data_IF_694976658880
#
_entry.id   IF_694976658880
#
_cell.length_a   1.000
_cell.length_b   1.000
_cell.length_c   1.000
_cell.angle_alpha   90.00
_cell.angle_beta   90.00
_cell.angle_gamma   90.00
#
_symmetry.space_group_name_H-M   'P 1'
#
loop_
_entity.id
_entity.type
_entity.pdbx_description
1 polymer ?
#
# COMPACT_ATOMS: atom_id res chain seq x y z
N UNK A 1 22.49 -13.03 17.01
CA UNK A 1 23.46 -11.78 16.39
C UNK A 1 24.80 -12.44 16.02
N UNK A 2 24.94 -11.25 14.88
CA UNK A 2 25.71 -10.11 15.04
C UNK A 2 25.56 -9.55 13.89
N UNK A 3 25.15 -8.44 13.29
CA UNK A 3 25.74 -6.98 13.06
C UNK A 3 24.81 -6.26 12.26
N UNK A 4 24.64 -5.09 12.85
CA UNK A 4 24.56 -3.77 12.50
C UNK A 4 23.48 -2.94 12.01
N UNK A 5 21.97 -3.84 12.29
CA UNK A 5 21.18 -3.13 11.98
C UNK A 5 20.22 -2.00 12.97
N UNK A 6 20.92 -1.13 13.14
CA UNK A 6 20.40 0.62 13.87
C UNK A 6 19.73 0.72 12.98
N UNK A 7 18.62 0.24 12.83
CA UNK A 7 17.19 0.91 11.83
C UNK A 7 16.66 2.12 12.77
N UNK A 8 18.14 3.07 12.90
CA UNK A 8 17.44 4.38 13.87
C UNK A 8 17.46 5.64 13.21
N UNK A 9 16.23 5.85 12.85
CA UNK A 9 15.48 7.15 13.18
C UNK A 9 16.03 8.07 11.51
N UNK A 10 15.01 7.78 10.61
CA UNK A 10 14.52 9.24 10.16
C UNK A 10 13.45 8.74 8.78
N UNK A 11 12.60 8.11 9.27
CA UNK A 11 11.15 7.79 8.44
C UNK A 11 10.42 7.82 9.00
N UNK A 12 9.33 9.29 9.05
CA UNK A 12 8.07 9.42 10.02
C UNK A 12 7.17 8.21 9.31
N UNK A 13 7.33 6.96 10.45
CA UNK A 13 6.24 5.84 10.54
C UNK A 13 5.01 6.39 11.34
N UNK A 14 4.06 6.93 10.65
CA UNK A 14 2.34 6.48 10.84
C UNK A 14 2.31 5.26 11.82
N UNK A 15 2.32 5.17 13.03
CA UNK A 15 1.73 3.87 13.47
C UNK A 15 -0.17 3.62 12.52
N UNK A 16 0.06 2.75 12.05
CA UNK A 16 -1.30 2.09 11.68
C UNK A 16 -1.90 1.76 13.02
N UNK A 17 -2.08 2.61 14.23
CA UNK A 17 -3.44 1.83 15.39
C UNK A 17 -4.64 1.73 14.78
N UNK A 18 -5.34 0.19 15.24
CA UNK A 18 -6.46 0.47 14.97
C UNK A 18 -7.13 0.37 13.66
N UNK A 19 -6.82 -0.02 12.63
CA UNK A 19 -7.97 -0.06 11.22
C UNK A 19 -7.97 0.92 10.83
N UNK A 20 -8.19 2.22 11.78
CA UNK A 20 -8.87 3.58 11.45
C UNK A 20 -7.79 4.38 10.89
N UNK A 21 -7.22 4.39 10.43
CA UNK A 21 -5.86 5.67 10.63
C UNK A 21 -5.82 5.10 8.56
N UNK A 22 -7.03 5.83 7.85
CA UNK A 22 -7.34 6.21 6.02
C UNK A 22 -5.81 6.51 5.92
N UNK A 23 -5.14 5.82 5.18
CA UNK A 23 -3.70 6.37 4.08
C UNK A 23 -3.80 7.63 3.75
N UNK A 24 -4.82 8.52 3.49
CA UNK A 24 -5.47 10.07 3.88
C UNK A 24 -4.79 10.82 4.31
N UNK A 25 -5.67 10.23 5.72
CA UNK A 25 -5.26 11.27 7.01
C UNK A 25 -4.22 11.04 7.58
N UNK A 26 -3.33 9.58 7.23
CA UNK A 26 -2.17 9.72 7.55
C UNK A 26 -0.98 10.79 6.51
N UNK A 27 -1.04 10.61 5.65
CA UNK A 27 -0.37 11.43 4.64
C UNK A 27 -0.76 12.96 5.11
N UNK A 28 -2.40 13.34 5.21
CA UNK A 28 -2.82 15.18 5.42
C UNK A 28 -2.15 15.32 6.88
N UNK A 29 -1.60 14.54 7.54
CA UNK A 29 -0.90 15.03 9.01
C UNK A 29 0.79 15.67 8.43
N UNK A 30 1.11 14.63 7.58
CA UNK A 30 2.59 15.10 7.77
C UNK A 30 2.61 16.25 6.92
N UNK A 31 4.17 16.57 7.47
CA UNK A 31 4.59 18.21 7.62
C UNK A 31 4.44 18.18 5.56
N UNK A 32 3.95 19.48 5.10
CA UNK A 32 3.91 19.73 3.52
C UNK A 32 2.98 18.60 2.78
N UNK A 33 2.32 17.64 3.57
CA UNK A 33 1.31 17.02 2.94
C UNK A 33 -0.08 17.92 3.11
N UNK A 34 -0.88 17.84 1.70
CA UNK A 34 -2.13 18.07 1.53
C UNK A 34 -3.12 17.11 0.72
N UNK A 35 -4.43 16.67 1.44
CA UNK A 35 -4.85 15.65 0.69
C UNK A 35 -5.92 16.43 0.79
N UNK A 36 -6.57 16.36 -0.88
CA UNK A 36 -7.69 16.13 -1.01
C UNK A 36 -8.68 15.51 -1.93
N UNK A 37 -9.70 15.05 -1.71
CA UNK A 37 -10.41 14.10 -2.63
C UNK A 37 -9.97 13.32 -2.99
N UNK A 38 -8.87 12.89 -2.24
CA UNK A 38 -7.77 11.86 -3.04
C UNK A 38 -6.74 12.36 -3.53
N UNK A 39 -6.66 13.65 -4.20
CA UNK A 39 -5.31 14.36 -4.87
C UNK A 39 -4.53 14.48 -3.73
N UNK A 40 -3.02 13.96 -3.77
CA UNK A 40 -2.34 14.05 -2.71
C UNK A 40 -0.90 15.02 -3.03
N UNK A 41 -1.18 16.34 -2.23
CA UNK A 41 0.43 17.42 -2.76
C UNK A 41 1.11 16.85 -1.60
N UNK A 42 2.25 17.35 -2.28
CA UNK A 42 3.10 17.62 -0.99
C UNK A 42 3.81 19.39 -1.70
N UNK A 43 4.02 20.61 -0.77
CA UNK A 43 4.51 21.49 -0.72
C UNK A 43 3.88 22.13 -1.88
N UNK A 44 2.54 21.87 -2.30
CA UNK A 44 1.54 22.56 -3.12
C UNK A 44 1.90 22.04 -4.76
N UNK A 45 2.47 20.59 -5.33
CA UNK A 45 2.83 19.91 -6.34
C UNK A 45 1.75 18.77 -5.64
N UNK A 46 1.41 18.32 -6.97
CA UNK A 46 0.62 16.93 -6.78
C UNK A 46 1.33 15.55 -7.27
N UNK A 47 1.59 15.06 -6.33
CA UNK A 47 2.43 14.44 -6.45
C UNK A 47 2.09 12.97 -6.58
N UNK A 48 0.40 12.54 -6.07
CA UNK A 48 0.36 11.27 -6.20
C UNK A 48 -1.54 11.86 -5.71
N UNK A 49 -2.29 10.44 -6.80
CA UNK A 49 -3.71 9.98 -6.24
C UNK A 49 -4.11 9.13 -5.46
N UNK A 50 -5.42 8.93 -4.47
CA UNK A 50 -5.48 7.61 -3.70
C UNK A 50 -6.95 7.45 -4.05
N UNK A 51 -6.89 6.05 -4.21
CA UNK A 51 -8.44 5.62 -4.34
C UNK A 51 -8.55 4.49 -3.50
N UNK A 52 -9.73 4.48 -2.86
CA UNK A 52 -10.80 3.18 -1.94
C UNK A 52 -11.48 2.55 -2.36
N UNK A 53 -11.52 1.60 -2.58
CA UNK A 53 -12.89 0.40 -2.80
C UNK A 53 -13.50 1.12 -4.34
N UNK A 54 -14.43 1.41 -4.21
CA UNK A 54 -14.96 1.68 -6.37
C UNK A 54 -14.76 3.17 -6.57
N UNK A 55 -14.09 3.71 -5.72
CA UNK A 55 -13.52 5.16 -6.71
C UNK A 55 -11.91 4.46 -7.32
N UNK A 56 -11.26 3.40 -7.24
CA UNK A 56 -10.22 3.15 -8.17
C UNK A 56 -10.91 2.72 -9.69
N UNK A 57 -12.41 2.56 -9.06
CA UNK A 57 -13.18 1.50 -11.13
C UNK A 57 -13.24 2.65 -11.44
N UNK A 58 -14.24 3.67 -10.58
CA UNK A 58 -13.98 5.58 -11.20
C UNK A 58 -13.44 5.96 -12.09
N UNK A 59 -12.31 5.69 -11.38
CA UNK A 59 -10.95 6.26 -12.24
C UNK A 59 -10.60 6.09 -13.20
N UNK A 60 -10.46 4.44 -13.25
CA UNK A 60 -10.02 3.48 -14.76
C UNK A 60 -10.98 3.70 -15.65
N UNK A 61 -12.58 3.94 -15.37
CA UNK A 61 -13.36 4.24 -15.87
C UNK A 61 -13.14 5.59 -16.67
N UNK A 62 -12.93 6.56 -16.26
CA UNK A 62 -12.76 8.05 -16.75
C UNK A 62 -11.31 8.31 -17.40
N UNK A 63 -10.33 7.20 -17.24
CA UNK A 63 -9.20 6.99 -18.07
C UNK A 63 -9.18 5.95 -19.14
N UNK A 64 -10.71 5.92 -19.50
CA UNK A 64 -10.89 4.46 -20.54
C UNK A 64 -10.85 3.28 -20.39
N UNK A 65 -10.42 2.57 -19.39
CA UNK A 65 -10.34 1.49 -18.99
C UNK A 65 -11.48 0.62 -18.28
N UNK A 66 -11.94 -0.32 -19.52
CA UNK A 66 -13.17 -1.26 -19.43
C UNK A 66 -12.46 -2.60 -18.50
N UNK A 67 -12.62 -2.09 -17.33
CA UNK A 67 -12.28 -3.20 -16.22
C UNK A 67 -12.63 -4.49 -16.30
N UNK A 68 -13.90 -4.76 -17.05
CA UNK A 68 -15.04 -5.78 -17.26
C UNK A 68 -14.54 -6.82 -18.23
N UNK A 69 -13.70 -6.16 -19.03
CA UNK A 69 -12.23 -7.03 -20.33
C UNK A 69 -11.23 -7.72 -19.15
N UNK A 70 -10.77 -7.30 -18.08
CA UNK A 70 -9.70 -8.04 -17.21
C UNK A 70 -10.27 -8.56 -16.05
N UNK A 71 -11.32 -8.46 -15.14
CA UNK A 71 -11.91 -8.97 -14.41
C UNK A 71 -13.26 -9.25 -14.43
N UNK A 72 -13.43 -10.72 -13.98
CA UNK A 72 -14.93 -11.19 -13.70
C UNK A 72 -15.28 -10.59 -12.37
N UNK A 73 -14.44 -10.61 -11.60
CA UNK A 73 -15.39 -9.21 -10.21
C UNK A 73 -13.89 -8.64 -9.41
N UNK A 74 -14.97 -7.26 -9.19
CA UNK A 74 -14.00 -6.46 -8.75
C UNK A 74 -13.32 -7.00 -8.01
N UNK A 75 -11.90 -6.84 -7.57
CA UNK A 75 -10.80 -6.78 -6.55
C UNK A 75 -10.81 -5.63 -5.71
N UNK A 76 -11.45 -4.87 -4.43
CA UNK A 76 -11.35 -4.13 -3.87
C UNK A 76 -9.94 -3.68 -2.42
N UNK A 77 -9.48 -2.80 -3.09
CA UNK A 77 -7.92 -2.81 -2.51
C UNK A 77 -8.63 -1.86 -0.62
N UNK A 78 -7.81 -2.41 0.19
CA UNK A 78 -8.24 -1.13 1.42
C UNK A 78 -7.78 -0.04 1.17
N UNK A 79 -6.84 0.21 0.46
CA UNK A 79 -6.27 1.72 0.23
C UNK A 79 -5.40 1.33 -1.54
N UNK A 80 -5.57 2.43 -1.93
CA UNK A 80 -4.35 2.18 -3.81
C UNK A 80 -3.89 3.70 -3.82
N UNK A 81 -2.98 3.57 -4.04
CA UNK A 81 -1.92 4.85 -4.06
C UNK A 81 -1.10 4.76 -5.87
N UNK A 82 -1.74 5.96 -6.84
CA UNK A 82 -1.14 6.07 -7.69
C UNK A 82 0.09 7.42 -7.84
N UNK A 83 1.26 6.70 -7.68
CA UNK A 83 2.49 7.76 -7.57
C UNK A 83 2.86 8.51 -8.97
N UNK A 84 2.48 9.69 -9.05
CA UNK A 84 2.76 10.53 -10.49
C UNK A 84 4.17 10.06 -10.77
N UNK A 85 5.32 10.29 -10.06
CA UNK A 85 6.64 10.61 -10.33
C UNK A 85 7.18 9.65 -10.91
N UNK A 86 6.34 7.94 -10.26
CA UNK A 86 7.18 7.07 -10.70
C UNK A 86 6.48 5.79 -11.42
N UNK A 87 5.52 6.64 -12.29
CA UNK A 87 3.77 5.66 -12.81
C UNK A 87 3.88 4.54 -12.21
N UNK A 88 3.41 4.56 -11.01
CA UNK A 88 3.28 3.52 -10.12
C UNK A 88 2.61 3.50 -9.32
N UNK A 89 1.48 2.28 -9.51
CA UNK A 89 0.15 2.00 -8.49
C UNK A 89 0.79 1.07 -7.36
N UNK A 90 0.25 1.72 -6.13
CA UNK A 90 0.29 0.67 -4.96
C UNK A 90 -0.48 0.40 -4.33
N UNK A 91 -0.76 -1.15 -4.52
CA UNK A 91 -2.01 -1.57 -3.72
C UNK A 91 -1.22 -1.89 -2.51
N UNK A 92 -1.85 -1.85 -1.35
CA UNK A 92 -2.01 -1.73 -0.16
C UNK A 92 -3.32 -2.17 0.63
N UNK A 93 -2.89 -3.60 1.24
CA UNK A 93 -3.76 -4.43 2.03
C UNK A 93 -3.16 -4.38 3.31
N UNK A 94 -4.34 -4.03 4.48
CA UNK A 94 -3.71 -3.85 5.94
C UNK A 94 -4.40 -5.93 6.62
N UNK A 95 -3.88 -6.19 7.44
CA UNK A 95 -3.87 -6.85 8.13
C UNK A 95 -3.68 -6.99 9.47
N UNK A 96 -4.92 -7.39 9.77
CA UNK A 96 -4.91 -7.22 11.60
C UNK A 96 -5.28 -8.80 12.24
N UNK A 97 -4.55 -9.15 13.22
CA UNK A 97 -5.00 -10.40 13.80
C UNK A 97 -5.11 -10.38 15.50
N UNK A 98 -5.93 -10.81 16.37
CA UNK A 98 -5.34 -11.03 17.38
C UNK A 98 -6.17 -12.53 18.23
N UNK A 99 -6.70 -13.16 17.29
CA UNK A 99 -6.50 -15.30 17.36
C UNK A 99 -6.15 -15.72 16.32
N UNK A 100 -5.66 -16.69 16.45
CA UNK A 100 -5.94 -17.87 15.18
C UNK A 100 -7.63 -17.98 14.51
N UNK A 101 -6.99 -18.01 13.16
CA UNK A 101 -7.88 -17.72 12.54
C UNK A 101 -7.87 -17.81 11.07
N UNK A 102 -9.16 -17.46 10.33
CA UNK A 102 -9.20 -17.76 8.46
C UNK A 102 -8.19 -16.19 7.70
N UNK A 103 -7.71 -15.46 8.62
CA UNK A 103 -6.74 -14.46 8.07
C UNK A 103 -5.23 -14.70 7.64
N UNK A 104 -4.75 -16.08 8.19
CA UNK A 104 -4.00 -16.90 7.73
C UNK A 104 -3.71 -17.72 6.58
N UNK A 105 -4.67 -17.71 6.08
CA UNK A 105 -4.68 -18.61 4.42
C UNK A 105 -4.62 -17.02 3.20
N UNK A 106 -5.22 -15.92 3.78
CA UNK A 106 -5.60 -14.87 2.80
C UNK A 106 -4.37 -13.71 2.67
N UNK A 107 -2.93 -14.47 3.18
CA UNK A 107 -2.15 -13.73 2.72
C UNK A 107 -1.13 -14.26 1.67
N UNK A 108 -1.19 -15.45 1.47
CA UNK A 108 -0.85 -16.26 0.25
C UNK A 108 -1.51 -15.69 -0.65
N UNK A 109 -2.72 -15.17 -1.29
CA UNK A 109 -3.34 -14.29 -2.26
C UNK A 109 -2.71 -13.22 -2.52
N UNK A 110 -1.61 -12.86 -2.17
CA UNK A 110 -1.05 -11.51 -2.91
C UNK A 110 -0.67 -11.46 -4.27
N UNK A 111 -0.37 -12.65 -4.33
CA UNK A 111 0.50 -12.63 -5.81
C UNK A 111 -0.85 -13.07 -6.88
N UNK A 112 -1.53 -13.88 -6.63
CA UNK A 112 -2.73 -13.49 -7.89
C UNK A 112 -3.43 -11.99 -8.18
N UNK A 113 -3.88 -11.30 -6.65
CA UNK A 113 -4.49 -10.10 -6.59
C UNK A 113 -3.42 -9.13 -7.56
N UNK A 114 -2.41 -9.12 -7.25
CA UNK A 114 -1.40 -8.80 -7.86
C UNK A 114 -0.94 -8.35 -9.45
N UNK A 115 -1.12 -9.98 -9.90
CA UNK A 115 -1.32 -10.14 -11.13
C UNK A 115 -2.59 -9.44 -11.70
N UNK A 116 -3.74 -9.55 -11.22
CA UNK A 116 -4.37 -9.30 -11.45
C UNK A 116 -4.47 -7.25 -12.02
N UNK A 117 -4.34 -6.75 -10.72
CA UNK A 117 -3.99 -5.21 -11.24
C UNK A 117 -3.12 -5.04 -12.14
N UNK A 118 -1.78 -5.87 -12.11
CA UNK A 118 -0.73 -5.85 -13.17
C UNK A 118 -1.90 -5.66 -14.67
N UNK A 119 -2.70 -6.56 -14.79
CA UNK A 119 -3.35 -6.39 -16.19
C UNK A 119 -4.67 -5.41 -16.07
N UNK A 120 -5.15 -4.76 -14.99
CA UNK A 120 -5.87 -4.07 -14.89
C UNK A 120 -5.31 -2.50 -14.92
N UNK A 121 -4.32 -2.58 -15.00
CA UNK A 121 -3.20 -1.07 -15.02
C UNK A 121 -2.72 -1.10 -16.17
N UNK A 122 -2.57 -2.28 -16.90
CA UNK A 122 -1.66 -2.27 -18.00
C UNK A 122 -1.97 -1.12 -19.17
N UNK A 123 -3.54 -0.86 -19.65
CA UNK A 123 -4.19 -0.30 -20.74
C UNK A 123 -3.22 1.02 -19.72
N UNK A 124 -3.33 1.78 -18.84
CA UNK A 124 -2.66 3.06 -18.50
C UNK A 124 -1.11 2.95 -18.77
N UNK A 125 -0.51 1.80 -18.82
CA UNK A 125 1.09 2.11 -18.99
C UNK A 125 1.41 2.19 -17.24
N UNK A 126 0.50 1.84 -16.28
CA UNK A 126 1.41 2.13 -14.89
C UNK A 126 1.96 0.43 -14.18
N UNK A 127 2.96 0.96 -13.94
CA UNK A 127 3.49 -0.12 -13.05
C UNK A 127 2.60 -0.55 -11.23
N UNK A 128 2.50 -1.55 -11.17
CA UNK A 128 2.24 -1.91 -10.25
C UNK A 128 2.73 -2.65 -9.04
N UNK A 129 2.64 -2.36 -7.49
CA UNK A 129 3.64 -2.61 -6.69
C UNK A 129 2.46 -3.29 -5.84
N UNK A 130 2.58 -4.16 -4.78
CA UNK A 130 1.71 -5.05 -3.47
C UNK A 130 1.81 -5.04 -2.31
N UNK A 131 1.75 -3.79 -1.37
CA UNK A 131 2.40 -4.23 -0.12
C UNK A 131 1.19 -4.21 0.69
N UNK A 132 1.92 -5.49 1.98
CA UNK A 132 0.48 -5.47 3.54
C UNK A 132 1.40 -4.88 4.38
N UNK A 133 0.48 -4.58 4.66
CA UNK A 133 0.56 -3.55 5.97
C UNK A 133 0.41 -4.34 6.85
N UNK A 134 1.48 -5.20 8.23
CA UNK A 134 0.63 -6.33 8.86
C UNK A 134 0.77 -5.65 10.81
N UNK A 135 0.35 -6.27 11.50
CA UNK A 135 0.38 -6.36 12.38
C UNK A 135 1.51 -7.01 13.52
N UNK A 136 1.99 -7.06 14.42
CA UNK A 136 2.54 -7.23 15.26
C UNK A 136 2.04 -8.70 15.35
N UNK A 137 1.08 -9.35 14.86
CA UNK A 137 0.88 -10.37 15.40
C UNK A 137 1.65 -11.65 14.08
N UNK A 138 1.52 -11.30 12.89
CA UNK A 138 2.35 -11.47 12.27
C UNK A 138 3.95 -11.62 12.51
N UNK A 139 4.44 -11.34 13.20
CA UNK A 139 5.82 -11.50 13.37
C UNK A 139 6.41 -12.78 14.00
N UNK A 140 5.24 -13.59 14.44
CA UNK A 140 5.62 -15.17 15.05
C UNK A 140 5.91 -15.80 13.69
N UNK A 141 6.45 -17.16 14.67
CA UNK A 141 7.67 -18.04 13.72
C UNK A 141 6.55 -18.77 12.82
N UNK A 142 5.73 -19.24 13.17
CA UNK A 142 4.43 -20.25 11.95
C UNK A 142 4.33 -19.33 10.90
N UNK A 143 4.78 -18.09 11.26
CA UNK A 143 4.39 -17.47 9.73
C UNK A 143 5.82 -17.15 8.80
N UNK A 144 6.76 -17.32 9.43
CA UNK A 144 8.04 -17.25 8.38
C UNK A 144 7.77 -17.79 6.74
N UNK A 145 6.91 -19.19 6.75
CA UNK A 145 7.20 -19.71 5.01
C UNK A 145 6.14 -18.40 4.16
N UNK A 146 4.96 -18.03 4.83
CA UNK A 146 4.11 -17.28 3.73
C UNK A 146 4.88 -15.68 3.98
N UNK A 147 5.88 -14.96 4.73
CA UNK A 147 6.24 -14.12 4.84
C UNK A 147 7.38 -14.05 3.71
N UNK A 148 8.48 -15.16 3.37
CA UNK A 148 9.76 -15.79 2.27
C UNK A 148 8.14 -16.00 0.73
N UNK A 149 7.53 -16.43 1.17
CA UNK A 149 6.62 -16.07 -0.31
C UNK A 149 6.00 -15.20 -0.63
N UNK A 150 5.56 -14.30 0.25
CA UNK A 150 5.16 -12.96 -0.15
C UNK A 150 6.29 -12.14 -1.15
N UNK A 151 7.40 -12.29 -0.16
CA UNK A 151 8.72 -11.67 -0.98
C UNK A 151 8.93 -12.28 -2.18
N UNK A 152 9.10 -13.69 -2.06
CA UNK A 152 9.65 -14.27 -4.01
C UNK A 152 8.45 -14.17 -4.99
N UNK A 153 7.04 -13.74 -4.43
CA UNK A 153 6.32 -13.47 -5.70
C UNK A 153 6.37 -12.05 -6.05
N UNK A 154 7.20 -11.28 -5.55
CA UNK A 154 7.85 -9.61 -5.68
C UNK A 154 6.32 -8.42 -4.94
N UNK A 155 5.84 -9.72 -3.98
CA UNK A 155 4.99 -8.30 -3.40
C UNK A 155 5.44 -8.17 -1.82
N UNK A 156 5.70 -6.98 -0.94
CA UNK A 156 6.63 -6.68 0.12
C UNK A 156 5.06 -6.52 1.35
N UNK A 157 5.74 -6.81 2.59
CA UNK A 157 5.14 -5.95 3.60
C UNK A 157 5.89 -4.94 4.86
N UNK A 158 5.39 -4.64 5.59
CA UNK A 158 5.61 -3.53 6.31
C UNK A 158 4.98 -3.50 7.92
N UNK A 159 5.76 -3.44 9.12
CA UNK A 159 4.98 -4.00 10.32
C UNK A 159 4.57 -2.47 10.79
N UNK A 160 3.13 -2.24 10.81
CA UNK A 160 2.62 -0.95 11.39
C UNK A 160 3.03 0.36 11.27
N UNK A 161 3.30 0.46 10.04
CA UNK A 161 3.82 1.60 9.38
C UNK A 161 3.53 1.55 7.94
N UNK A 162 3.12 2.86 7.13
CA UNK A 162 3.33 3.08 5.90
C UNK A 162 4.87 3.83 5.61
N UNK A 163 5.99 3.02 4.32
CA UNK A 163 6.83 3.46 3.98
C UNK A 163 6.62 4.55 2.93
N UNK A 164 6.95 5.53 3.55
CA UNK A 164 6.75 6.11 2.40
C UNK A 164 7.87 6.59 1.35
N UNK A 165 9.26 6.29 1.94
CA UNK A 165 10.01 6.27 1.14
C UNK A 165 10.09 5.19 -0.31
N UNK A 166 9.34 3.91 0.29
CA UNK A 166 9.10 2.91 -0.81
C UNK A 166 8.19 3.14 -1.86
N UNK A 167 7.29 3.79 -1.02
CA UNK A 167 6.02 4.53 -2.17
C UNK A 167 6.74 5.28 -2.76
N UNK A 168 7.65 5.78 -3.22
CA UNK A 168 8.45 6.74 -3.58
C UNK A 168 7.85 8.50 -3.31
N UNK A 169 7.01 8.53 -1.98
CA UNK A 169 6.85 9.66 -1.34
C UNK A 169 7.96 10.51 -0.71
N UNK A 170 7.69 11.64 -0.69
CA UNK A 170 8.75 12.74 -0.01
C UNK A 170 8.83 12.09 1.01
N UNK A 171 9.58 12.30 1.81
CA UNK A 171 10.18 12.08 3.33
C UNK A 171 9.81 13.43 4.24
N UNK A 172 8.94 13.70 4.99
CA UNK A 172 9.32 15.14 5.37
C UNK A 172 10.59 15.14 7.00
N UNK A 173 10.93 16.21 6.50
CA UNK A 173 11.80 16.74 8.06
C UNK A 173 11.88 16.53 9.40
N UNK A 174 12.25 16.54 10.03
CA UNK A 174 12.26 16.02 11.18
C UNK A 174 11.70 17.95 11.93
N UNK A 175 10.65 17.99 12.73
CA UNK A 175 10.62 19.68 13.91
C UNK A 175 11.85 19.31 14.39
N UNK A 176 12.66 19.79 14.56
CA UNK A 176 13.97 19.76 15.36
C UNK A 176 13.03 21.05 16.42
#
# INVERSE_FOLDING_TARGET
MVIGGKGGGNTKTGLIYEGKVELATFLDNQVGYFVDDGRVFYRGELIARLFKKHKLYKYLEENGVDWKRHLSKKLLPDDCIYVIINNTVFIIEVKHQQVAGSVDEKLQTCDFKKKQYIKLFSELNYKVEFFYILDDWFKQEQYKDVRDYIISVGCRYYYNYIPLQELGLPVPEEKQ
#
